data_IF_306761835292
#
_entry.id   IF_306761835292
#
_cell.length_a   1.000
_cell.length_b   1.000
_cell.length_c   1.000
_cell.angle_alpha   90.00
_cell.angle_beta   90.00
_cell.angle_gamma   90.00
#
_symmetry.space_group_name_H-M   'P 1'
#
loop_
_entity.id
_entity.type
_entity.pdbx_description
1 polymer ?
#
# COMPACT_ATOMS: atom_id res chain seq x y z
N UNK A 1 46.73 42.00 34.87
CA UNK A 1 46.36 41.94 33.50
C UNK A 1 45.69 39.83 33.29
N UNK A 2 44.57 39.82 33.47
CA UNK A 2 43.96 38.29 33.28
C UNK A 2 43.18 38.35 32.58
N UNK A 3 43.65 37.11 31.46
CA UNK A 3 42.77 37.08 29.99
C UNK A 3 41.54 36.48 30.43
N UNK A 4 40.18 37.15 30.11
CA UNK A 4 38.87 36.37 29.88
C UNK A 4 38.79 35.25 29.21
N UNK A 5 38.52 34.07 29.37
CA UNK A 5 38.15 32.94 28.70
C UNK A 5 36.64 32.84 28.19
N UNK A 6 36.41 33.41 26.76
CA UNK A 6 35.37 33.39 26.16
C UNK A 6 34.81 32.15 25.57
N UNK A 7 33.78 31.04 26.59
CA UNK A 7 33.25 30.13 26.14
C UNK A 7 32.48 30.70 24.83
N UNK A 8 32.49 30.02 23.42
CA UNK A 8 31.91 30.43 22.46
C UNK A 8 30.60 28.87 22.55
N UNK A 9 29.56 29.31 22.87
CA UNK A 9 28.41 28.04 23.00
C UNK A 9 28.21 27.83 21.34
N UNK A 10 28.30 26.89 20.68
CA UNK A 10 28.15 26.11 19.44
C UNK A 10 26.28 25.60 19.35
N UNK A 11 25.32 26.40 19.13
CA UNK A 11 24.34 25.89 18.38
C UNK A 11 24.12 25.14 17.24
N UNK A 12 24.73 23.53 17.56
CA UNK A 12 24.18 22.86 16.30
C UNK A 12 22.44 23.01 15.92
N UNK A 13 22.50 23.87 15.11
CA UNK A 13 20.71 24.12 14.33
C UNK A 13 21.26 22.36 13.24
N UNK A 14 20.13 21.84 13.42
CA UNK A 14 20.24 20.71 12.96
C UNK A 14 19.33 20.38 11.80
N UNK A 15 19.45 21.00 10.27
CA UNK A 15 18.85 20.67 9.34
C UNK A 15 18.25 19.63 9.01
N UNK A 16 16.90 19.34 9.04
CA UNK A 16 16.49 18.53 8.71
C UNK A 16 16.32 18.54 7.12
N UNK A 17 17.40 18.36 6.39
CA UNK A 17 16.97 18.32 4.58
C UNK A 17 15.74 17.66 3.96
N UNK A 18 14.70 18.28 4.20
CA UNK A 18 13.39 17.22 3.65
C UNK A 18 13.91 16.12 2.30
N UNK A 19 13.46 15.42 2.63
CA UNK A 19 13.82 13.90 1.60
C UNK A 19 13.08 14.45 0.74
N UNK A 20 13.80 15.21 -0.35
CA UNK A 20 12.86 14.88 -1.59
C UNK A 20 12.85 13.53 -2.53
N UNK A 21 11.30 14.05 -2.88
CA UNK A 21 10.44 12.47 -3.92
C UNK A 21 11.59 13.06 -5.39
N UNK A 22 12.52 12.09 -5.17
CA UNK A 22 13.12 12.01 -6.39
C UNK A 22 12.92 11.75 -7.71
N UNK A 23 11.98 11.89 -7.89
CA UNK A 23 11.08 11.12 -8.99
C UNK A 23 11.49 9.70 -9.43
N UNK A 24 11.86 9.01 -8.64
CA UNK A 24 11.73 7.37 -9.00
C UNK A 24 10.57 7.25 -9.27
N UNK A 25 9.48 7.29 -8.82
CA UNK A 25 8.29 6.67 -9.14
C UNK A 25 7.88 7.01 -10.54
N UNK A 26 7.99 8.22 -11.00
CA UNK A 26 7.67 8.52 -12.30
C UNK A 26 8.66 8.24 -13.43
N UNK A 27 9.33 7.81 -13.12
CA UNK A 27 10.34 6.94 -14.24
C UNK A 27 9.90 5.60 -14.07
N UNK A 28 9.21 4.72 -13.09
CA UNK A 28 9.02 3.16 -12.36
C UNK A 28 7.53 3.26 -13.34
N UNK A 29 6.86 3.78 -13.11
CA UNK A 29 4.96 3.42 -13.04
C UNK A 29 4.67 3.74 -14.40
N UNK A 30 4.17 2.79 -14.78
CA UNK A 30 3.86 2.69 -16.62
C UNK A 30 2.65 3.48 -16.82
N UNK A 31 2.21 3.77 -17.60
CA UNK A 31 1.48 4.84 -18.64
C UNK A 31 -0.08 4.63 -17.71
N UNK A 32 -0.02 2.68 -17.78
CA UNK A 32 -1.73 2.40 -17.61
C UNK A 32 -1.84 2.41 -15.76
N UNK A 33 -1.07 2.24 -15.16
CA UNK A 33 -0.96 2.26 -13.90
C UNK A 33 -1.40 3.85 -13.18
N UNK A 34 -0.64 4.46 -13.79
CA UNK A 34 -1.24 5.92 -13.95
C UNK A 34 -2.13 5.76 -14.28
N UNK A 35 -2.98 6.15 -15.35
CA UNK A 35 -4.59 5.90 -15.41
C UNK A 35 -5.14 5.43 -14.86
N UNK A 36 -5.16 4.18 -13.97
CA UNK A 36 -5.66 3.55 -13.15
C UNK A 36 -5.74 4.46 -11.77
N UNK A 37 -5.04 5.36 -11.14
CA UNK A 37 -4.35 5.46 -10.13
C UNK A 37 -5.10 7.23 -10.47
N UNK A 38 -4.96 7.62 -11.41
CA UNK A 38 -6.07 9.15 -11.93
C UNK A 38 -7.89 8.54 -11.60
N UNK A 39 -7.72 7.54 -11.90
CA UNK A 39 -9.75 7.18 -11.75
C UNK A 39 -10.02 6.40 -10.42
N UNK A 40 -8.98 6.44 -9.26
CA UNK A 40 -9.02 5.45 -8.69
C UNK A 40 -10.17 6.23 -7.72
N UNK A 41 -10.77 6.94 -7.43
CA UNK A 41 -12.26 7.67 -6.60
C UNK A 41 -13.26 7.18 -7.25
N UNK A 42 -13.30 7.20 -8.72
CA UNK A 42 -14.33 6.82 -9.42
C UNK A 42 -14.68 4.71 -9.22
N UNK A 43 -13.24 4.48 -9.74
CA UNK A 43 -13.24 3.36 -9.48
C UNK A 43 -13.71 2.42 -8.40
N UNK A 44 -12.91 3.13 -7.27
CA UNK A 44 -13.32 2.35 -5.61
C UNK A 44 -14.90 3.12 -5.54
N UNK A 45 -15.35 4.00 -6.10
CA UNK A 45 -16.84 4.50 -5.24
C UNK A 45 -17.73 3.51 -6.30
N UNK A 46 -17.69 3.23 -7.46
CA UNK A 46 -18.47 1.91 -8.32
C UNK A 46 -18.43 0.84 -7.47
N UNK A 47 -16.76 -0.03 -7.48
CA UNK A 47 -16.52 -1.29 -6.94
C UNK A 47 -17.18 -1.49 -5.64
N UNK A 48 -17.52 -0.20 -4.48
CA UNK A 48 -18.68 -0.35 -3.23
C UNK A 48 -19.70 -0.08 -3.28
N UNK A 49 -20.44 0.48 -4.30
CA UNK A 49 -21.75 0.88 -4.57
C UNK A 49 -21.77 -1.15 -4.86
N UNK A 50 -21.50 -1.71 -5.88
CA UNK A 50 -21.63 -2.98 -6.24
C UNK A 50 -21.45 -4.18 -5.09
N UNK A 51 -20.73 -3.80 -3.94
CA UNK A 51 -20.51 -4.78 -2.60
C UNK A 51 -21.54 -4.58 -1.77
N UNK A 52 -22.24 -3.45 -2.27
CA UNK A 52 -23.44 -3.77 -1.40
C UNK A 52 -24.90 -4.92 -1.25
N UNK A 53 -24.18 -5.21 -2.76
CA UNK A 53 -25.03 -6.61 -3.01
C UNK A 53 -24.48 -7.89 -2.62
N UNK A 54 -23.48 -7.74 -1.69
CA UNK A 54 -22.75 -9.39 -1.74
C UNK A 54 -23.27 -9.49 -0.11
N UNK A 55 -22.96 -10.56 0.28
CA UNK A 55 -23.53 -10.75 1.71
C UNK A 55 -23.17 -10.37 3.23
N UNK A 56 -24.90 -9.65 3.56
CA UNK A 56 -24.87 -8.69 4.65
C UNK A 56 -23.54 -8.82 5.73
N UNK A 57 -23.20 -10.38 6.13
CA UNK A 57 -22.00 -9.77 7.10
C UNK A 57 -20.87 -9.82 6.59
N UNK A 58 -20.25 -9.85 5.48
CA UNK A 58 -19.36 -9.44 4.46
C UNK A 58 -19.39 -8.25 4.77
N UNK A 59 -20.54 -7.44 3.89
CA UNK A 59 -20.51 -6.27 3.91
C UNK A 59 -20.35 -5.20 5.44
N UNK A 60 -20.90 -5.85 6.07
CA UNK A 60 -20.94 -5.24 7.71
C UNK A 60 -19.00 -5.31 8.07
N UNK A 61 -18.65 -6.18 7.56
CA UNK A 61 -16.96 -6.21 7.74
C UNK A 61 -15.98 -5.54 6.96
N UNK A 62 -16.57 -5.81 5.60
CA UNK A 62 -15.57 -4.40 4.69
C UNK A 62 -16.43 -2.63 5.57
N UNK A 63 -17.24 -2.38 5.87
CA UNK A 63 -17.56 -1.24 6.36
C UNK A 63 -16.50 -0.86 7.30
N UNK A 64 -16.43 -1.99 8.40
CA UNK A 64 -16.31 -1.79 9.76
C UNK A 64 -14.78 -1.30 9.62
N UNK A 65 -14.23 -1.96 7.98
CA UNK A 65 -12.51 -2.05 7.70
C UNK A 65 -12.62 -0.62 7.55
N UNK A 66 -13.65 0.08 6.61
CA UNK A 66 -13.60 1.01 6.25
C UNK A 66 -14.02 2.45 7.17
N UNK A 67 -14.20 2.15 7.54
CA UNK A 67 -14.49 2.85 9.27
C UNK A 67 -13.26 3.91 10.08
N UNK A 68 -12.04 3.29 9.82
CA UNK A 68 -10.96 2.76 10.56
C UNK A 68 -10.53 4.35 10.30
N UNK A 69 -10.57 5.07 11.18
CA UNK A 69 -9.60 6.40 10.67
C UNK A 69 -8.30 5.77 9.89
N UNK A 70 -7.56 7.35 9.07
CA UNK A 70 -6.86 7.03 8.53
C UNK A 70 -5.33 7.82 9.28
N UNK A 71 -4.40 7.43 9.28
CA UNK A 71 -3.26 8.50 10.70
C UNK A 71 -2.44 8.11 9.10
N UNK A 72 -0.76 9.13 9.74
CA UNK A 72 0.10 9.32 8.76
C UNK A 72 0.43 8.22 7.91
N UNK A 73 0.74 8.09 7.19
CA UNK A 73 1.25 6.73 6.67
C UNK A 73 2.74 6.31 7.32
N UNK A 74 4.11 7.18 6.68
CA UNK A 74 5.58 6.68 7.15
C UNK A 74 5.81 7.53 8.21
N UNK A 75 5.10 8.03 9.70
CA UNK A 75 5.30 7.44 10.54
C UNK A 75 6.04 6.36 11.68
N UNK A 76 6.05 5.30 11.14
CA UNK A 76 5.77 4.34 11.74
C UNK A 76 6.20 2.77 11.03
N UNK A 77 7.50 2.35 11.20
CA UNK A 77 8.18 1.26 10.98
C UNK A 77 6.77 0.47 10.61
N UNK A 78 6.82 -0.53 9.23
CA UNK A 78 5.84 -1.35 8.90
C UNK A 78 6.69 -2.86 8.83
N UNK A 79 7.97 -2.79 8.91
CA UNK A 79 8.80 -3.92 8.84
C UNK A 79 8.40 -5.31 9.59
N UNK A 80 8.59 -6.34 9.44
CA UNK A 80 8.58 -7.63 10.14
C UNK A 80 7.68 -8.68 9.17
N UNK A 81 6.25 -9.61 10.46
CA UNK A 81 5.52 -9.99 9.35
C UNK A 81 3.90 -9.39 9.94
N UNK A 82 3.44 -10.13 8.94
CA UNK A 82 1.90 -9.62 8.78
C UNK A 82 1.09 -10.60 8.62
N UNK A 83 0.03 -10.80 9.14
CA UNK A 83 -1.52 -11.23 8.53
C UNK A 83 -1.69 -10.95 7.68
N UNK A 84 -1.93 -11.06 5.84
CA UNK A 84 -2.74 -10.09 4.72
C UNK A 84 -4.47 -10.93 4.65
N UNK A 85 -5.01 -10.50 4.09
CA UNK A 85 -6.38 -10.92 3.19
C UNK A 85 -6.18 -10.10 2.19
N UNK A 86 -7.28 -10.73 1.35
CA UNK A 86 -7.93 -9.77 -0.32
C UNK A 86 -9.27 -9.74 0.00
N UNK A 87 -9.98 -8.62 -0.54
CA UNK A 87 -11.32 -8.51 -0.24
C UNK A 87 -11.69 -8.23 -1.56
N UNK A 88 -12.20 -8.60 -2.38
CA UNK A 88 -12.15 -8.38 -3.76
C UNK A 88 -14.16 -7.38 -3.85
N UNK A 89 -14.02 -6.50 -4.56
CA UNK A 89 -14.99 -5.36 -4.53
C UNK A 89 -16.07 -5.19 -6.03
N UNK A 90 -17.00 -5.11 -6.12
CA UNK A 90 -17.02 -5.25 -8.30
C UNK A 90 -16.50 -6.40 -8.21
N UNK A 91 -17.20 -6.58 -9.72
CA UNK A 91 -16.66 -7.07 -10.76
C UNK A 91 -17.52 -8.57 -10.88
N UNK A 92 -16.39 -9.55 -10.74
CA UNK A 92 -17.20 -11.08 -11.18
C UNK A 92 -18.24 -11.48 -10.07
N UNK A 93 -18.12 -11.01 -8.68
CA UNK A 93 -19.19 -11.07 -7.52
C UNK A 93 -19.00 -9.97 -6.94
N UNK A 94 -20.50 -9.77 -6.15
CA UNK A 94 -20.04 -8.56 -5.88
C UNK A 94 -19.59 -7.67 -4.97
N UNK A 95 -19.23 -8.93 -3.75
CA UNK A 95 -18.57 -8.87 -2.57
C UNK A 95 -17.88 -10.26 -2.62
N UNK A 96 -16.45 -10.66 -1.98
CA UNK A 96 -15.83 -11.91 -1.86
C UNK A 96 -14.44 -11.57 -0.61
N UNK A 97 -14.59 -11.75 0.56
CA UNK A 97 -13.37 -11.59 1.43
C UNK A 97 -12.35 -13.31 2.05
N UNK A 98 -11.56 -12.74 1.30
CA UNK A 98 -10.67 -14.30 1.43
C UNK A 98 -10.17 -14.71 2.81
N UNK A 99 -9.79 -15.65 3.08
CA UNK A 99 -8.78 -16.28 4.61
C UNK A 99 -7.89 -15.08 5.12
N UNK A 100 -6.66 -15.49 6.16
CA UNK A 100 -5.83 -14.69 6.17
C UNK A 100 -4.53 -15.37 5.94
N UNK A 101 -3.72 -14.81 4.94
CA UNK A 101 -2.43 -15.50 5.05
C UNK A 101 -1.24 -15.12 5.29
N UNK A 102 -0.02 -15.54 5.04
CA UNK A 102 1.11 -14.39 5.35
C UNK A 102 1.65 -13.55 4.85
N UNK A 103 2.10 -12.53 4.86
CA UNK A 103 2.68 -11.45 4.72
C UNK A 103 4.01 -10.75 5.60
N UNK A 104 4.53 -10.69 4.54
CA UNK A 104 6.08 -9.46 5.40
C UNK A 104 6.13 -8.52 4.53
N UNK A 105 6.65 -7.61 5.59
CA UNK A 105 7.27 -5.98 5.20
C UNK A 105 8.83 -6.15 5.38
N UNK A 106 9.64 -5.84 4.44
CA UNK A 106 11.18 -5.54 4.99
C UNK A 106 11.14 -3.76 4.14
N UNK A 107 12.36 -3.69 5.05
CA UNK A 107 12.98 -2.54 4.58
C UNK A 107 14.62 -2.79 4.04
N UNK A 108 15.33 -1.76 2.95
CA UNK A 108 16.49 -1.74 2.51
C UNK A 108 17.26 -0.43 3.05
N UNK A 109 16.74 0.62 3.46
CA UNK A 109 16.87 1.72 3.31
C UNK A 109 16.56 3.11 2.65
N UNK A 110 15.97 2.55 1.21
CA UNK A 110 15.38 2.75 0.29
C UNK A 110 13.85 3.13 0.00
N UNK A 111 13.42 2.19 1.00
CA UNK A 111 12.25 2.51 1.34
C UNK A 111 11.79 1.14 1.85
N UNK A 112 9.83 0.74 1.63
CA UNK A 112 8.97 -0.76 2.56
C UNK A 112 9.58 -1.66 1.19
N UNK A 113 9.47 -2.66 1.08
CA UNK A 113 8.88 -3.92 0.15
C UNK A 113 8.08 -4.94 1.21
N UNK A 114 6.63 -4.99 0.18
CA UNK A 114 6.19 -5.94 0.41
C UNK A 114 6.26 -7.47 0.20
N UNK A 115 6.10 -8.46 0.38
CA UNK A 115 5.74 -9.76 0.15
C UNK A 115 4.87 -10.58 0.79
N UNK A 116 3.71 -11.58 -0.15
CA UNK A 116 2.85 -12.28 0.15
C UNK A 116 3.27 -13.51 -0.12
N UNK A 117 3.59 -14.30 1.59
CA UNK A 117 3.76 -15.41 1.55
C UNK A 117 3.23 -16.83 1.41
N UNK A 118 2.23 -16.58 1.86
CA UNK A 118 1.12 -17.98 1.95
C UNK A 118 -0.45 -17.55 1.01
N UNK A 119 -0.54 -18.44 -0.04
CA UNK A 119 -1.97 -18.13 -0.79
C UNK A 119 -1.60 -18.56 -2.31
N UNK A 120 -2.86 -18.70 -2.97
CA UNK A 120 -2.08 -19.06 -4.44
C UNK A 120 -2.49 -17.71 -4.98
N UNK A 121 -2.95 -16.55 -4.80
CA UNK A 121 -2.42 -15.41 -5.78
C UNK A 121 -1.25 -14.23 -4.77
N UNK A 122 -0.47 -14.02 -5.25
CA UNK A 122 0.98 -13.48 -4.74
C UNK A 122 1.23 -11.90 -5.33
N UNK A 123 1.66 -11.59 -4.34
CA UNK A 123 2.01 -9.82 -4.66
C UNK A 123 3.48 -9.50 -4.32
N UNK A 124 4.41 -8.82 -5.00
CA UNK A 124 6.01 -8.48 -4.32
C UNK A 124 6.09 -6.67 -5.08
N UNK A 125 6.34 -6.30 -4.01
CA UNK A 125 6.39 -4.82 -4.63
C UNK A 125 6.82 -3.70 -3.20
N UNK A 126 7.30 -2.38 -4.14
CA UNK A 126 7.65 -1.40 -3.40
C UNK A 126 6.83 -0.05 -2.47
N UNK A 127 6.64 0.55 -1.82
CA UNK A 127 5.96 1.54 -1.61
C UNK A 127 7.17 2.83 -2.11
N UNK A 128 6.45 4.23 -2.19
CA UNK A 128 7.06 5.22 -2.84
C UNK A 128 5.29 6.12 -1.77
N UNK A 129 6.74 7.45 -1.24
CA UNK A 129 5.53 8.58 -0.65
C UNK A 129 5.05 8.86 -1.54
N UNK A 130 3.72 9.28 -0.95
CA UNK A 130 2.73 10.01 -1.40
C UNK A 130 1.57 11.02 -0.60
N UNK A 131 2.38 11.98 -0.12
CA UNK A 131 1.56 13.02 0.86
C UNK A 131 1.89 12.64 2.23
N UNK A 132 0.63 12.86 3.18
CA UNK A 132 0.87 12.30 4.86
C UNK A 132 0.34 10.97 4.61
N UNK A 133 -0.62 10.62 4.12
CA UNK A 133 -1.97 9.97 4.87
C UNK A 133 -2.00 8.42 3.85
N UNK A 134 -0.50 8.46 2.56
CA UNK A 134 -0.65 7.47 2.09
C UNK A 134 0.37 7.10 1.23
N UNK A 135 0.51 6.05 0.53
CA UNK A 135 1.82 5.16 -0.26
C UNK A 135 1.56 5.15 -1.18
N UNK A 136 1.95 4.98 -2.49
CA UNK A 136 1.75 4.57 -3.76
C UNK A 136 2.83 2.81 -3.90
N UNK A 137 1.50 2.03 -4.03
CA UNK A 137 2.59 0.51 -4.30
C UNK A 137 2.66 0.17 -5.70
N UNK A 138 3.69 -0.04 -5.88
CA UNK A 138 3.98 -1.03 -7.67
C UNK A 138 4.70 -2.00 -7.63
N UNK A 139 3.99 -3.30 -7.61
CA UNK A 139 4.56 -4.32 -7.65
C UNK A 139 4.03 -5.45 -8.10
N UNK A 140 4.28 -6.49 -8.45
CA UNK A 140 4.53 -7.70 -9.09
C UNK A 140 2.99 -9.01 -8.58
N UNK A 141 2.07 -9.18 -9.52
CA UNK A 141 1.46 -10.15 -9.30
C UNK A 141 1.89 -11.60 -9.76
N UNK A 142 1.69 -12.64 -9.14
CA UNK A 142 2.06 -13.89 -9.60
C UNK A 142 1.10 -15.17 -8.64
N UNK A 143 1.38 -16.46 -9.33
CA UNK A 143 0.69 -17.58 -8.95
C UNK A 143 1.19 -18.50 -8.71
N UNK A 144 0.50 -18.67 -7.32
CA UNK A 144 1.40 -20.00 -6.53
C UNK A 144 2.71 -19.97 -6.45
N UNK A 145 4.00 -20.61 -7.00
CA UNK A 145 5.04 -20.48 -6.91
C UNK A 145 5.82 -19.84 -8.11
N UNK A 146 5.10 -19.44 -8.83
CA UNK A 146 5.52 -18.39 -9.95
C UNK A 146 6.62 -17.65 -9.55
N UNK A 147 7.35 -17.09 -9.74
CA UNK A 147 8.64 -16.28 -10.12
C UNK A 147 7.80 -14.78 -10.61
N UNK A 148 8.17 -14.12 -9.80
CA UNK A 148 7.24 -12.44 -9.99
C UNK A 148 8.36 -11.45 -10.91
N UNK A 149 7.23 -11.92 -12.30
CA UNK A 149 8.17 -10.79 -13.02
C UNK A 149 8.44 -9.59 -12.57
N UNK A 150 9.28 -8.65 -13.16
CA UNK A 150 9.78 -7.72 -12.89
C UNK A 150 8.32 -6.47 -13.14
N UNK A 151 8.45 -5.71 -12.11
CA UNK A 151 6.91 -4.72 -12.81
C UNK A 151 7.13 -3.87 -13.64
N UNK A 152 6.01 -3.65 -14.14
CA UNK A 152 6.72 -2.65 -15.91
C UNK A 152 6.47 -4.25 -17.01
N UNK A 153 6.51 -5.31 -16.89
CA UNK A 153 6.53 -6.49 -17.63
C UNK A 153 5.18 -6.66 -18.52
N UNK A 154 3.94 -5.76 -17.99
CA UNK A 154 2.73 -5.96 -18.88
C UNK A 154 1.29 -6.02 -17.65
N UNK A 155 0.40 -5.87 -18.46
CA UNK A 155 -0.79 -5.65 -17.13
C UNK A 155 -1.08 -7.07 -16.93
N UNK A 156 -0.99 -8.12 -17.16
CA UNK A 156 -1.05 -9.40 -16.03
C UNK A 156 -0.67 -9.29 -15.19
N UNK A 157 0.84 -8.79 -15.05
CA UNK A 157 1.57 -8.62 -13.66
C UNK A 157 1.43 -7.25 -13.02
N UNK A 158 1.27 -6.46 -13.69
CA UNK A 158 1.95 -5.43 -12.81
C UNK A 158 0.35 -4.62 -12.24
N UNK A 159 1.02 -4.35 -10.91
CA UNK A 159 -0.04 -4.04 -9.36
C UNK A 159 0.27 -2.46 -8.86
N UNK A 160 -0.81 -1.71 -9.08
CA UNK A 160 -0.99 -0.31 -8.21
C UNK A 160 -1.80 -0.13 -7.28
N UNK A 161 -1.17 0.70 -6.51
CA UNK A 161 -2.20 0.93 -5.31
C UNK A 161 -2.01 1.79 -4.34
N UNK A 162 -2.94 2.22 -4.25
CA UNK A 162 -2.89 3.18 -2.90
C UNK A 162 -3.13 2.45 -1.23
N UNK A 163 -2.06 2.84 -0.63
CA UNK A 163 -2.16 2.38 0.89
C UNK A 163 -2.04 3.26 1.90
N UNK A 164 -2.56 3.39 3.12
CA UNK A 164 -3.10 3.62 4.15
C UNK A 164 -3.24 2.48 5.44
N UNK A 165 -2.85 3.55 6.33
CA UNK A 165 -2.60 3.32 7.44
C UNK A 165 -3.66 3.88 8.73
N UNK A 166 -3.75 2.80 9.28
CA UNK A 166 -5.18 2.83 10.16
C UNK A 166 -4.57 2.85 11.60
N UNK A 167 -3.35 2.16 12.12
CA UNK A 167 -3.17 1.97 13.09
C UNK A 167 -1.84 1.45 13.00
N UNK A 168 -0.53 1.49 14.11
CA UNK A 168 1.00 0.70 14.13
C UNK A 168 0.25 -0.69 13.62
N UNK A 169 -0.78 -1.38 14.42
CA UNK A 169 -0.83 -2.71 13.72
C UNK A 169 -1.85 -3.34 12.74
N UNK A 170 -2.44 -2.07 11.90
CA UNK A 170 -3.41 -2.39 10.84
C UNK A 170 -3.08 -1.01 9.60
N UNK A 171 -3.29 -1.97 8.08
CA UNK A 171 -3.35 -1.05 7.11
C UNK A 171 -3.81 -1.89 6.18
N UNK A 172 -3.91 -1.46 4.99
CA UNK A 172 -4.50 -2.11 3.83
C UNK A 172 -4.10 -1.19 2.59
N UNK A 173 -4.17 -1.32 1.50
CA UNK A 173 -3.59 -1.97 -0.08
C UNK A 173 -4.94 -1.42 -0.59
N UNK A 174 -5.26 -0.66 -1.44
CA UNK A 174 -6.61 -0.15 -2.51
C UNK A 174 -5.85 -0.89 -3.82
N UNK A 175 -6.50 -1.49 -4.12
CA UNK A 175 -5.81 -1.95 -5.89
C UNK A 175 -7.11 -1.39 -7.17
N UNK A 176 -7.18 0.18 -7.87
CA UNK A 176 -8.04 0.01 -8.21
C UNK A 176 -7.98 -0.91 -9.86
N UNK A 177 -9.08 -1.28 -10.34
CA UNK A 177 -8.88 -1.89 -11.79
C UNK A 177 -7.86 -3.08 -11.83
N UNK A 178 -7.61 -3.92 -11.61
CA UNK A 178 -6.62 -5.11 -10.49
C UNK A 178 -7.33 -6.04 -12.38
N UNK A 179 -6.30 -6.73 -12.78
CA UNK A 179 -6.25 -7.41 -14.32
C UNK A 179 -7.23 -8.35 -14.01
N UNK A 180 -7.58 -9.23 -12.78
CA UNK A 180 -8.12 -10.30 -12.39
C UNK A 180 -9.29 -10.17 -11.79
N UNK A 181 -10.37 -10.55 -12.23
CA UNK A 181 -11.80 -10.79 -11.16
C UNK A 181 -12.50 -9.72 -10.27
N UNK A 182 -12.16 -8.57 -9.94
CA UNK A 182 -12.85 -7.17 -9.80
C UNK A 182 -12.34 -5.92 -9.85
N UNK A 183 -13.09 -5.30 -9.70
CA UNK A 183 -13.43 -3.64 -9.49
C UNK A 183 -12.03 -2.95 -8.68
N UNK A 184 -12.13 -3.39 -7.37
CA UNK A 184 -11.18 -3.37 -6.54
C UNK A 184 -10.55 -4.15 -5.61
N UNK A 185 -9.36 -4.66 -5.75
CA UNK A 185 -8.93 -5.39 -4.38
C UNK A 185 -8.72 -4.36 -3.41
N UNK A 186 -8.93 -4.90 -1.85
CA UNK A 186 -8.19 -4.17 -1.16
C UNK A 186 -7.60 -5.11 -0.36
N UNK A 187 -6.31 -5.48 -0.01
CA UNK A 187 -5.87 -5.77 1.09
C UNK A 187 -5.10 -5.44 2.17
N UNK A 188 -6.13 -6.15 3.25
CA UNK A 188 -5.90 -5.62 4.56
C UNK A 188 -4.95 -6.44 5.39
N UNK A 189 -4.27 -5.51 6.00
CA UNK A 189 -3.09 -6.22 7.24
C UNK A 189 -3.11 -5.93 8.66
N UNK A 190 -2.89 -6.97 9.20
CA UNK A 190 -2.65 -6.65 10.78
C UNK A 190 -1.94 -8.00 11.08
N UNK A 191 -1.12 -7.24 12.47
CA UNK A 191 -0.62 -8.42 13.68
C UNK A 191 -1.32 -9.01 14.34
#
# INVERSE_FOLDING_TARGET
MIPRLLLAALCLIGFALPAYADGELQKLITAADKARLDKYGETRKAALEEAKAGDPAEVKQLDALLAKPLVAFSDKDLTGNWKCRTIKAGGLSPLVIYGWFKCKVTGDGSGWRLQKISGSQRTTGRFFDDGEKRAIYLGSFSVNDEKAKPYGSGAESDQVGYAFRNSATEWRIEFPAPYYESKLDIMEFKR
#
